data_IF_005493943827
#
_entry.id   IF_005493943827
#
_cell.length_a   1.000
_cell.length_b   1.000
_cell.length_c   1.000
_cell.angle_alpha   90.00
_cell.angle_beta   90.00
_cell.angle_gamma   90.00
#
_symmetry.space_group_name_H-M   'P 1'
#
loop_
_entity.id
_entity.type
_entity.pdbx_description
1 polymer ?
#
# COMPACT_ATOMS: atom_id res chain seq x y z
N UNK A 1 16.25 -41.04 -3.29
CA UNK A 1 15.07 -40.56 -3.16
C UNK A 1 15.57 -38.71 -1.99
N UNK A 2 16.59 -39.42 -1.26
CA UNK A 2 16.18 -38.17 -0.44
C UNK A 2 16.61 -36.28 -0.98
N UNK A 3 17.44 -36.47 -2.09
CA UNK A 3 17.31 -35.21 -2.57
C UNK A 3 16.16 -34.48 -3.57
N UNK A 4 15.10 -35.31 -3.95
CA UNK A 4 14.02 -35.34 -4.79
C UNK A 4 12.91 -34.26 -3.59
N UNK A 5 13.14 -35.00 -2.32
CA UNK A 5 12.53 -34.25 -1.28
C UNK A 5 13.03 -32.77 -0.89
N UNK A 6 14.01 -32.97 -0.88
CA UNK A 6 15.13 -31.94 -0.27
C UNK A 6 14.72 -30.40 -1.24
N UNK A 7 14.68 -30.59 -2.77
CA UNK A 7 14.02 -29.79 -3.93
C UNK A 7 12.74 -29.43 -4.02
N UNK A 8 12.01 -30.34 -3.26
CA UNK A 8 10.79 -29.54 -3.24
C UNK A 8 9.98 -28.77 -2.60
N UNK A 9 10.51 -29.58 -1.39
CA UNK A 9 10.98 -27.98 0.52
C UNK A 9 11.01 -27.02 0.02
N UNK A 10 12.37 -26.68 -0.66
CA UNK A 10 12.93 -25.24 -0.67
C UNK A 10 12.01 -24.98 -1.66
N UNK A 11 11.46 -25.50 -3.35
CA UNK A 11 10.42 -24.67 -4.14
C UNK A 11 9.08 -24.61 -3.27
N UNK A 12 8.65 -24.81 -2.70
CA UNK A 12 7.35 -25.29 -1.77
C UNK A 12 7.69 -23.33 -0.38
N UNK A 13 8.70 -23.11 -0.10
CA UNK A 13 8.83 -22.51 0.56
C UNK A 13 9.28 -21.13 -0.09
N UNK A 14 10.02 -21.44 -1.06
CA UNK A 14 9.86 -20.10 -1.86
C UNK A 14 8.62 -19.47 -2.69
N UNK A 15 7.98 -20.55 -3.03
CA UNK A 15 6.55 -20.12 -3.37
C UNK A 15 5.87 -19.81 -2.54
N UNK A 16 6.03 -20.60 -1.43
CA UNK A 16 5.00 -19.66 -0.02
C UNK A 16 5.62 -18.48 0.06
N UNK A 17 6.44 -18.28 0.31
CA UNK A 17 7.12 -16.45 0.80
C UNK A 17 6.63 -15.83 -0.50
N UNK A 18 6.60 -16.17 -1.89
CA UNK A 18 6.45 -15.23 -3.19
C UNK A 18 4.69 -14.84 -3.30
N UNK A 19 3.74 -16.06 -2.65
CA UNK A 19 2.33 -15.81 -2.22
C UNK A 19 2.17 -15.05 -1.41
N UNK A 20 3.14 -15.16 -0.49
CA UNK A 20 2.87 -14.56 1.32
C UNK A 20 3.76 -13.14 1.27
N UNK A 21 3.93 -12.76 -0.37
CA UNK A 21 4.42 -11.25 -0.41
C UNK A 21 3.05 -10.73 -0.60
N UNK A 22 2.90 -10.09 0.29
CA UNK A 22 1.87 -9.32 0.45
C UNK A 22 2.64 -7.97 0.16
N UNK A 23 2.14 -7.06 -1.16
CA UNK A 23 2.72 -6.36 -2.15
C UNK A 23 2.67 -4.96 -0.88
N UNK A 24 3.87 -5.33 -0.49
CA UNK A 24 3.69 -3.67 0.63
C UNK A 24 5.47 -3.45 0.49
N UNK A 25 5.50 -2.57 -0.56
CA UNK A 25 6.73 -2.04 -0.62
C UNK A 25 8.05 -2.67 -1.00
N UNK A 26 8.95 -2.32 -1.61
CA UNK A 26 10.07 -2.60 -1.43
C UNK A 26 11.21 -2.12 -0.53
N UNK A 27 10.51 -1.23 0.33
CA UNK A 27 10.94 -0.66 1.99
C UNK A 27 10.54 -1.37 3.04
N UNK A 28 11.94 -1.92 3.79
CA UNK A 28 11.78 -2.71 5.11
C UNK A 28 11.23 -1.61 6.37
N UNK A 29 10.13 -1.40 6.43
CA UNK A 29 9.44 -0.46 7.46
C UNK A 29 9.18 -1.44 8.34
N UNK A 30 9.24 -1.14 9.67
CA UNK A 30 9.18 -1.41 10.85
C UNK A 30 7.21 -1.84 11.06
N UNK A 31 7.24 -3.09 11.74
CA UNK A 31 6.16 -3.26 11.58
C UNK A 31 4.70 -2.00 12.49
N UNK A 32 5.14 -1.56 13.00
CA UNK A 32 4.80 -0.32 13.90
C UNK A 32 4.61 0.75 13.44
N UNK A 33 5.54 0.95 12.25
CA UNK A 33 5.67 2.39 11.27
C UNK A 33 4.16 3.09 10.77
N UNK A 34 4.60 4.02 11.62
CA UNK A 34 3.37 5.39 10.82
C UNK A 34 3.79 6.40 10.86
N UNK A 35 3.02 6.97 9.57
CA UNK A 35 3.93 8.45 9.43
C UNK A 35 3.62 9.61 10.76
N UNK A 36 4.65 10.15 10.57
CA UNK A 36 5.06 11.29 11.49
C UNK A 36 4.42 13.05 11.14
N UNK A 37 5.42 13.20 9.91
CA UNK A 37 5.41 14.29 9.26
C UNK A 37 4.45 14.52 8.33
N UNK A 38 4.31 15.57 7.50
CA UNK A 38 3.06 15.38 6.45
C UNK A 38 3.75 15.03 5.37
N UNK A 39 5.15 15.30 4.73
CA UNK A 39 5.71 14.72 4.04
C UNK A 39 5.29 13.19 4.16
N UNK A 40 5.50 12.29 5.16
CA UNK A 40 5.82 11.29 5.25
C UNK A 40 4.33 10.86 4.72
N UNK A 41 3.11 11.06 5.32
CA UNK A 41 1.72 11.03 5.42
C UNK A 41 1.31 11.31 4.03
N UNK A 42 1.49 12.54 3.12
CA UNK A 42 1.15 12.40 1.33
C UNK A 42 2.15 11.12 0.85
N UNK A 43 3.58 11.00 1.49
CA UNK A 43 3.89 9.28 0.45
C UNK A 43 3.11 8.45 0.90
N UNK A 44 2.87 8.26 2.09
CA UNK A 44 2.20 6.79 2.54
C UNK A 44 0.53 6.60 2.18
N UNK A 45 0.11 8.22 1.62
CA UNK A 45 -1.49 7.98 1.32
C UNK A 45 -1.39 7.88 -0.09
N UNK A 46 -0.25 8.15 -0.60
CA UNK A 46 -0.42 8.28 -2.26
C UNK A 46 -0.07 6.81 -2.45
N UNK A 47 0.83 6.33 -2.04
CA UNK A 47 0.83 4.80 -2.19
C UNK A 47 0.13 4.16 -1.98
N UNK A 48 -0.74 4.38 -0.84
CA UNK A 48 -1.82 3.26 -0.20
C UNK A 48 -3.11 3.49 -1.53
N UNK A 49 -2.79 4.71 -1.86
CA UNK A 49 -4.67 5.17 -2.97
C UNK A 49 -4.50 4.50 -4.57
N UNK A 50 -2.94 5.24 -4.59
CA UNK A 50 -2.58 4.36 -5.98
C UNK A 50 -2.43 3.08 -6.68
N UNK A 51 -2.19 2.63 -5.44
CA UNK A 51 -2.27 0.94 -5.52
C UNK A 51 -3.55 0.03 -4.74
N UNK A 52 -4.55 0.86 -4.68
CA UNK A 52 -5.43 0.30 -4.35
C UNK A 52 -6.16 -0.35 -2.77
N UNK A 53 -4.36 -0.09 -1.61
CA UNK A 53 -4.80 -0.33 -0.14
C UNK A 53 -5.27 0.56 0.13
N UNK A 54 -6.66 0.16 0.48
CA UNK A 54 -7.61 1.20 1.52
C UNK A 54 -7.91 0.96 2.86
N UNK A 55 -7.14 -0.19 3.46
CA UNK A 55 -7.41 -0.98 4.67
C UNK A 55 -6.66 0.06 5.25
N UNK A 56 -7.47 0.03 6.60
CA UNK A 56 -6.88 1.13 7.95
C UNK A 56 -6.62 2.43 7.40
N UNK A 57 -7.20 3.03 5.77
CA UNK A 57 -6.97 4.62 5.93
C UNK A 57 -8.67 5.24 6.21
N UNK A 58 -8.08 6.30 6.81
CA UNK A 58 -9.46 6.94 7.70
C UNK A 58 -9.76 8.61 6.48
N UNK A 59 -11.14 8.27 6.24
CA UNK A 59 -11.63 9.10 5.67
C UNK A 59 -10.77 10.72 6.44
N UNK A 60 -11.17 10.60 7.17
CA UNK A 60 -10.53 12.60 7.64
C UNK A 60 -9.17 12.35 7.40
N UNK A 61 -8.19 11.43 7.45
CA UNK A 61 -6.68 11.82 7.17
C UNK A 61 -6.69 12.03 5.38
N UNK A 62 -7.19 11.65 4.98
CA UNK A 62 -7.25 11.56 3.57
C UNK A 62 -7.97 12.89 2.85
N UNK A 63 -8.68 13.44 3.64
CA UNK A 63 -9.77 14.62 3.47
C UNK A 63 -8.35 15.65 3.65
N UNK A 64 -7.67 15.42 5.07
CA UNK A 64 -6.86 16.47 5.29
C UNK A 64 -5.39 17.15 4.43
N UNK A 65 -5.40 15.93 3.86
CA UNK A 65 -4.80 16.14 2.85
C UNK A 65 -4.54 16.06 1.56
N UNK A 66 -5.81 15.79 1.38
CA UNK A 66 -6.44 15.85 -0.14
C UNK A 66 -6.07 17.02 -1.63
N UNK A 67 -5.67 18.11 -1.06
CA UNK A 67 -5.71 19.27 -1.38
C UNK A 67 -3.93 19.25 -1.95
N UNK A 68 -3.02 18.91 -1.20
CA UNK A 68 -1.83 18.08 -1.56
C UNK A 68 -1.48 17.09 -2.43
N UNK A 69 -2.52 16.19 -2.21
CA UNK A 69 -2.20 14.86 -3.01
C UNK A 69 -3.26 14.50 -4.00
N UNK A 70 -4.08 15.16 -4.14
CA UNK A 70 -4.85 15.45 -5.45
C UNK A 70 -3.48 15.08 -7.01
N UNK A 71 -2.57 16.06 -7.08
CA UNK A 71 -1.53 16.45 -8.23
C UNK A 71 -0.84 14.86 -8.28
N UNK A 72 -0.62 14.26 -6.86
CA UNK A 72 0.07 13.15 -7.15
C UNK A 72 -0.68 11.81 -7.06
N UNK A 73 -2.05 11.77 -7.35
CA UNK A 73 -2.94 10.53 -7.54
C UNK A 73 -2.85 10.70 -9.16
N UNK A 74 -3.22 9.31 -9.43
CA UNK A 74 -2.98 9.06 -10.82
C UNK A 74 -4.95 9.37 -11.25
N UNK A 75 -5.13 9.40 -12.55
CA UNK A 75 -6.01 10.30 -12.85
C UNK A 75 -7.54 9.88 -12.32
N UNK A 76 -7.67 8.44 -12.63
CA UNK A 76 -9.04 7.63 -12.38
C UNK A 76 -9.08 7.81 -10.40
N UNK A 77 -8.17 7.65 -9.98
CA UNK A 77 -8.21 7.55 -8.24
C UNK A 77 -8.06 9.16 -7.87
N UNK A 78 -7.89 9.86 -8.39
CA UNK A 78 -8.04 11.68 -8.15
C UNK A 78 -9.83 11.81 -8.68
N UNK A 79 -9.99 11.42 -9.71
CA UNK A 79 -11.59 11.73 -10.16
C UNK A 79 -12.39 11.28 -8.76
N UNK A 80 -12.49 9.64 -8.52
CA UNK A 80 -12.90 8.95 -7.62
C UNK A 80 -12.68 10.35 -6.55
N UNK A 81 -11.92 10.10 -5.54
CA UNK A 81 -11.44 11.22 -4.83
C UNK A 81 -12.05 12.54 -4.86
N UNK A 82 -12.05 13.19 -5.38
CA UNK A 82 -12.63 14.72 -6.04
C UNK A 82 -14.48 14.19 -6.31
N UNK A 83 -15.07 13.72 -6.57
CA UNK A 83 -16.14 12.80 -6.45
C UNK A 83 -16.57 13.42 -4.85
N UNK A 84 -16.18 11.75 -4.46
CA UNK A 84 -16.53 11.43 -3.05
C UNK A 84 -16.20 12.71 -2.43
N UNK A 85 -15.46 13.92 -2.25
CA UNK A 85 -15.22 14.69 -1.21
C UNK A 85 -16.06 15.82 -1.52
N UNK A 86 -16.27 16.13 -2.72
CA UNK A 86 -17.24 17.13 -3.39
C UNK A 86 -18.68 17.18 -2.86
N UNK A 87 -19.34 16.04 -3.30
CA UNK A 87 -20.77 16.34 -3.28
C UNK A 87 -21.10 16.09 -1.22
N UNK A 88 -20.04 16.46 -0.15
CA UNK A 88 -20.22 16.91 1.02
C UNK A 88 -19.48 17.72 2.06
#
# INVERSE_FOLDING_TARGET
>A
MLLLVARYTIKLEITLNMLNKKYNWDYNLKKNWKPKTDRQWLWYLERKINYDDYKGLERKMIKKYFFQLEKRLDPGKRAMFKYYFWKK
#
